data_IF_567152667529
#
_entry.id   IF_567152667529
#
_cell.length_a   1.000
_cell.length_b   1.000
_cell.length_c   1.000
_cell.angle_alpha   90.00
_cell.angle_beta   90.00
_cell.angle_gamma   90.00
#
_symmetry.space_group_name_H-M   'P 1'
#
loop_
_entity.id
_entity.type
_entity.pdbx_description
1 polymer ?
#
# COMPACT_ATOMS: atom_id res chain seq x y z
N UNK A 1 -10.94 6.26 4.96
CA UNK A 1 -9.72 6.52 4.43
C UNK A 1 -8.45 5.76 5.03
N UNK A 2 -7.14 5.71 4.83
CA UNK A 2 -6.57 4.64 5.59
C UNK A 2 -6.90 3.57 6.38
N UNK A 3 -7.73 2.75 5.11
CA UNK A 3 -7.89 1.41 6.03
C UNK A 3 -7.13 0.24 5.08
N UNK A 4 -5.98 -0.38 5.56
CA UNK A 4 -5.32 -1.17 5.05
C UNK A 4 -5.91 -2.52 4.25
N UNK A 5 -7.33 -2.71 4.70
CA UNK A 5 -8.10 -4.07 4.43
C UNK A 5 -8.80 -3.75 3.26
N UNK A 6 -9.92 -2.43 3.29
CA UNK A 6 -10.10 -2.27 2.28
C UNK A 6 -9.89 -1.73 1.03
N UNK A 7 -8.64 -1.06 1.25
CA UNK A 7 -7.62 -0.34 0.37
C UNK A 7 -7.07 -1.22 -0.21
N UNK A 8 -6.80 -2.26 0.26
CA UNK A 8 -5.73 -3.58 -0.26
C UNK A 8 -6.67 -4.06 -1.24
N UNK A 9 -8.16 -4.74 -0.85
CA UNK A 9 -9.09 -5.17 -2.05
C UNK A 9 -9.90 -3.98 -2.61
N UNK A 10 -9.63 -3.17 -3.16
CA UNK A 10 -9.75 -2.16 -3.84
C UNK A 10 -9.12 -2.63 -4.61
N UNK A 11 -7.42 -2.43 -4.42
CA UNK A 11 -6.14 -2.95 -5.30
C UNK A 11 -6.66 -4.51 -5.98
N UNK A 12 -7.24 -5.06 -5.32
CA UNK A 12 -7.05 -6.59 -5.79
C UNK A 12 -8.45 -6.68 -7.16
N UNK A 13 -9.54 -6.05 -7.00
CA UNK A 13 -10.67 -5.96 -7.33
C UNK A 13 -9.73 -5.07 -9.06
N UNK A 14 -9.17 -4.32 -9.07
CA UNK A 14 -8.56 -3.49 -10.10
C UNK A 14 -7.73 -4.34 -10.76
N UNK A 15 -6.37 -5.10 -10.17
CA UNK A 15 -5.88 -6.31 -10.94
C UNK A 15 -7.01 -7.64 -11.12
N UNK A 16 -8.07 -7.82 -11.11
CA UNK A 16 -9.07 -8.80 -11.29
C UNK A 16 -9.60 -8.06 -13.05
N UNK A 17 -9.81 -6.87 -12.96
CA UNK A 17 -10.39 -6.10 -14.08
C UNK A 17 -8.97 -6.00 -14.71
N UNK A 18 -7.94 -5.59 -14.60
CA UNK A 18 -6.57 -5.57 -15.67
C UNK A 18 -7.13 -6.91 -16.13
N UNK A 19 -7.30 -8.30 -15.36
CA UNK A 19 -7.11 -9.42 -15.93
C UNK A 19 -8.14 -9.75 -16.65
N UNK A 20 -9.21 -9.35 -16.99
CA UNK A 20 -10.48 -8.77 -17.86
C UNK A 20 -9.96 -8.23 -19.50
N UNK A 21 -8.99 -7.72 -19.43
CA UNK A 21 -8.67 -6.70 -20.46
C UNK A 21 -8.15 -7.48 -21.37
N UNK A 22 -8.84 -7.29 -22.83
CA UNK A 22 -7.95 -8.15 -24.05
C UNK A 22 -6.75 -7.79 -24.13
N UNK A 23 -6.09 -6.81 -23.90
CA UNK A 23 -4.81 -5.95 -23.79
C UNK A 23 -3.53 -6.63 -23.12
N UNK A 24 -4.42 -7.68 -21.96
CA UNK A 24 -3.33 -7.70 -20.94
C UNK A 24 -2.53 -9.34 -20.84
N UNK A 25 -1.53 -8.84 -20.94
CA UNK A 25 -0.72 -10.29 -21.13
C UNK A 25 -0.45 -10.95 -19.37
N UNK A 26 -1.11 -12.53 -19.55
CA UNK A 26 -1.49 -13.00 -18.45
C UNK A 26 -0.36 -14.11 -18.27
N UNK A 27 0.21 -14.13 -16.95
CA UNK A 27 0.83 -15.15 -16.54
C UNK A 27 0.27 -16.74 -16.16
N UNK A 28 -0.62 -16.54 -15.87
CA UNK A 28 -1.73 -17.76 -15.92
C UNK A 28 -3.96 -17.25 -16.09
N UNK A 29 -4.43 -17.85 -16.16
CA UNK A 29 -5.56 -17.71 -16.17
C UNK A 29 -6.21 -16.79 -14.70
N UNK A 30 -6.62 -15.61 -15.34
CA UNK A 30 -6.51 -14.79 -13.96
C UNK A 30 -5.70 -13.89 -13.18
N UNK A 31 -4.64 -14.47 -13.81
CA UNK A 31 -3.58 -13.89 -13.63
C UNK A 31 -2.89 -12.93 -14.60
N UNK A 32 -3.00 -11.02 -14.18
CA UNK A 32 -2.09 -10.15 -14.91
C UNK A 32 -0.77 -10.38 -14.71
N UNK A 33 0.14 -10.38 -15.50
CA UNK A 33 1.27 -9.36 -15.36
C UNK A 33 1.59 -8.06 -14.99
N UNK A 34 1.50 -7.95 -14.10
CA UNK A 34 1.24 -6.69 -13.14
C UNK A 34 2.54 -6.09 -12.44
N UNK A 35 2.85 -4.78 -11.97
CA UNK A 35 3.85 -4.19 -11.62
C UNK A 35 3.07 -3.30 -11.10
N UNK A 36 3.77 -2.61 -9.65
CA UNK A 36 3.32 -1.43 -9.24
C UNK A 36 4.62 -0.34 -8.94
N UNK A 37 4.25 0.69 -9.65
CA UNK A 37 5.02 1.96 -9.10
C UNK A 37 4.12 3.20 -8.72
N UNK A 38 5.27 3.87 -7.63
CA UNK A 38 4.08 4.54 -7.09
C UNK A 38 5.20 5.29 -5.72
N UNK A 39 4.74 6.86 -5.41
CA UNK A 39 5.98 7.67 -4.27
C UNK A 39 4.31 8.18 -3.13
N UNK A 40 4.90 7.65 -1.98
CA UNK A 40 4.33 8.23 -0.85
C UNK A 40 3.13 7.61 -0.76
N UNK A 41 1.62 7.97 -0.25
CA UNK A 41 1.03 7.05 -0.51
C UNK A 41 0.53 6.08 -1.36
N UNK A 42 1.07 6.14 -2.52
CA UNK A 42 1.17 5.51 -3.63
C UNK A 42 2.36 4.54 -3.67
N UNK A 43 3.48 4.41 -3.15
CA UNK A 43 3.63 3.50 -2.40
C UNK A 43 3.76 2.93 -1.03
N UNK A 44 2.94 3.87 -0.02
CA UNK A 44 2.12 3.03 0.95
C UNK A 44 1.23 1.78 0.49
N UNK A 45 0.16 2.19 -0.70
CA UNK A 45 -0.65 1.14 -1.11
C UNK A 45 -0.42 -0.13 -2.04
N UNK A 46 0.80 0.44 -2.48
CA UNK A 46 1.84 -1.42 -2.69
C UNK A 46 2.44 -2.39 -1.68
N UNK A 47 2.76 -1.43 -0.64
CA UNK A 47 3.15 -2.59 0.50
C UNK A 47 2.02 -3.13 1.61
N UNK A 48 1.00 -2.39 1.31
CA UNK A 48 -0.55 -2.87 1.69
C UNK A 48 -1.18 -3.87 1.01
N UNK A 49 -1.15 -4.05 -0.41
CA UNK A 49 -1.70 -5.23 -1.46
C UNK A 49 -1.03 -6.23 -0.95
N UNK A 50 -0.01 -5.91 -1.06
CA UNK A 50 1.41 -7.19 -1.39
C UNK A 50 1.46 -7.62 0.00
N UNK A 51 1.01 -7.62 1.08
CA UNK A 51 0.15 -8.32 2.38
C UNK A 51 -0.65 -9.17 2.14
N UNK A 52 -1.61 -9.03 1.19
CA UNK A 52 -3.41 -9.58 1.19
C UNK A 52 -3.22 -10.13 -0.16
N UNK A 53 -2.38 -9.98 -0.91
CA UNK A 53 -2.30 -10.25 -2.40
C UNK A 53 -1.45 -10.91 -3.19
N UNK A 54 -0.79 -11.79 -4.36
CA UNK A 54 0.33 -12.28 -4.62
C UNK A 54 0.43 -11.90 -6.11
N UNK A 55 -0.48 -11.48 -6.84
CA UNK A 55 -0.52 -11.28 -8.20
C UNK A 55 -0.04 -9.95 -8.79
N UNK A 56 1.04 -9.76 -7.89
CA UNK A 56 2.06 -8.49 -8.15
C UNK A 56 3.23 -8.61 -8.41
N UNK A 57 3.89 -9.06 -9.46
CA UNK A 57 4.86 -9.32 -9.54
C UNK A 57 6.28 -8.63 -8.97
N UNK A 58 6.01 -6.86 -9.05
CA UNK A 58 7.26 -6.28 -9.16
C UNK A 58 6.25 -5.01 -8.12
N UNK A 59 7.42 -4.24 -7.23
CA UNK A 59 7.15 -3.35 -6.52
C UNK A 59 8.03 -2.25 -6.74
N UNK A 60 7.63 -0.87 -7.21
CA UNK A 60 8.72 -0.27 -6.63
C UNK A 60 7.83 1.40 -5.80
N UNK A 61 8.16 0.74 -4.29
CA UNK A 61 7.46 1.96 -3.50
C UNK A 61 8.56 2.63 -3.25
N UNK A 62 8.27 3.71 -3.68
CA UNK A 62 9.26 5.14 -3.50
C UNK A 62 8.36 5.95 -2.12
N UNK A 63 9.63 6.11 -1.54
CA UNK A 63 9.80 7.27 -0.25
C UNK A 63 8.03 6.72 0.56
N UNK A 64 7.70 5.44 0.72
CA UNK A 64 6.86 4.92 0.90
C UNK A 64 6.89 4.79 2.36
N UNK A 65 6.25 4.10 2.87
CA UNK A 65 5.64 3.97 4.51
C UNK A 65 4.92 2.39 5.24
N UNK A 66 5.78 2.36 6.13
CA UNK A 66 4.69 0.60 6.78
C UNK A 66 4.03 1.50 7.69
N UNK A 67 3.56 2.21 8.04
CA UNK A 67 2.97 2.52 8.96
C UNK A 67 2.44 4.48 8.91
N UNK A 68 1.53 4.52 8.41
CA UNK A 68 1.02 5.91 8.04
C UNK A 68 0.82 6.10 9.64
N UNK A 69 0.74 6.10 10.96
CA UNK A 69 1.16 6.17 11.78
C UNK A 69 1.98 6.85 12.26
N UNK A 70 2.83 6.45 12.63
CA UNK A 70 4.31 6.00 13.01
C UNK A 70 4.96 7.31 12.03
N UNK A 71 4.55 7.47 10.88
CA UNK A 71 5.15 8.73 9.59
C UNK A 71 4.93 9.82 9.50
N UNK A 72 3.16 9.80 10.50
CA UNK A 72 3.05 11.25 10.65
C UNK A 72 3.30 11.56 11.82
N UNK A 73 3.37 11.03 13.08
CA UNK A 73 3.12 11.12 14.20
C UNK A 73 4.57 9.94 15.02
N UNK A 74 5.84 10.40 14.45
CA UNK A 74 6.71 9.54 15.10
C UNK A 74 7.33 9.72 16.72
N UNK A 75 6.84 11.10 17.08
CA UNK A 75 7.08 10.88 18.91
C UNK A 75 5.39 11.65 19.43
N UNK A 76 4.38 11.28 19.41
CA UNK A 76 3.70 10.96 20.60
C UNK A 76 3.85 10.52 21.57
N UNK A 77 4.59 11.39 22.41
CA UNK A 77 4.86 11.04 23.98
C UNK A 77 3.05 11.99 24.65
N UNK A 78 2.85 10.45 25.62
CA UNK A 78 1.08 11.39 26.26
C UNK A 78 2.22 12.43 26.85
N UNK A 79 1.08 13.26 26.61
CA UNK A 79 1.89 14.55 27.16
C UNK A 79 1.06 14.39 28.78
N UNK A 80 1.74 13.63 29.45
CA UNK A 80 1.85 14.49 31.49
C UNK A 80 3.08 14.94 31.41
N UNK A 81 3.02 16.45 30.94
CA UNK A 81 3.87 16.87 30.75
C UNK A 81 3.61 17.84 32.35
N UNK A 82 4.62 17.56 33.10
CA UNK A 82 5.14 18.00 34.26
C UNK A 82 5.78 19.46 33.71
N UNK A 83 6.04 20.38 34.71
CA UNK A 83 6.49 21.57 34.31
C UNK A 83 8.34 21.60 34.36
N UNK A 84 8.75 21.86 33.03
CA UNK A 84 10.22 21.64 32.53
C UNK A 84 10.65 23.04 33.35
N UNK A 85 11.53 22.89 34.38
CA UNK A 85 12.04 24.02 34.66
C UNK A 85 13.18 24.79 33.95
N UNK A 86 13.43 26.11 33.41
CA UNK A 86 15.07 26.27 33.06
C UNK A 86 14.81 27.37 34.37
#
# INVERSE_FOLDING_TARGET
>A
MNDPEREGRDVQILLDRVAEQPEAELDAAGDPRAGMIGASYGGGIQLTVASIDCLVDALVPNMAWHSLKTSLYPTRWSTRAGPASW
#
